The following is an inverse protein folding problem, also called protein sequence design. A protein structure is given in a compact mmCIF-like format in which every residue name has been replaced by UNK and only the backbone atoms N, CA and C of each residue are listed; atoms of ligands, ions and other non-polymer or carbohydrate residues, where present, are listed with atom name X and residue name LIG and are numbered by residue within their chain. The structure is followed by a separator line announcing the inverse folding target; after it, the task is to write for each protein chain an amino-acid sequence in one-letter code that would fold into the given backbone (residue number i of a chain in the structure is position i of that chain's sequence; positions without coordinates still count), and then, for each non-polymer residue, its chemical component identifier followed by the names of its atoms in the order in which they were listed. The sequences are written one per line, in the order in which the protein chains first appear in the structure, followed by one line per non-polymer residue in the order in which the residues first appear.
data_IF_614329425038
#
_entry.id   IF_614329425038
#
_cell.length_a   1.000
_cell.length_b   1.000
_cell.length_c   1.000
_cell.angle_alpha   90.00
_cell.angle_beta   90.00
_cell.angle_gamma   90.00
#
_symmetry.space_group_name_H-M   'P 1'
#
loop_
_entity.id
_entity.type
_entity.pdbx_description
1 polymer ?
#
# COMPACT_ATOMS: atom_id res chain seq x y z
N UNK A 1 -5.01 36.29 3.50
CA UNK A 1 -5.35 35.20 2.51
C UNK A 1 -4.71 33.94 2.96
N UNK A 2 -5.26 33.18 3.83
CA UNK A 2 -5.00 31.62 4.01
C UNK A 2 -5.59 30.79 3.72
N UNK A 3 -6.22 30.50 2.29
CA UNK A 3 -6.97 29.08 2.20
C UNK A 3 -6.42 27.99 2.41
N UNK A 4 -6.40 27.53 4.16
CA UNK A 4 -6.14 25.90 4.38
C UNK A 4 -6.93 24.99 3.24
N UNK A 5 -7.32 25.41 2.18
CA UNK A 5 -7.61 24.43 1.43
C UNK A 5 -6.63 23.29 0.94
N UNK A 6 -7.26 21.49 0.89
CA UNK A 6 -6.20 20.23 0.66
C UNK A 6 -5.55 19.92 2.19
N UNK A 7 -6.43 19.02 3.10
CA UNK A 7 -6.12 17.85 3.23
C UNK A 7 -6.48 16.94 2.09
N UNK A 8 -6.37 16.66 1.28
CA UNK A 8 -6.72 15.93 0.15
C UNK A 8 -5.83 14.52 0.75
N UNK A 9 -6.10 13.40 1.22
CA UNK A 9 -6.24 12.18 0.83
C UNK A 9 -5.00 12.22 0.16
N UNK A 10 -3.21 11.98 1.20
CA UNK A 10 -2.32 10.88 0.89
C UNK A 10 -2.62 9.76 0.81
N UNK A 11 -2.87 9.15 -0.25
CA UNK A 11 -3.25 8.22 -0.70
C UNK A 11 -1.92 7.47 -0.66
N UNK A 12 -0.55 7.77 -0.23
CA UNK A 12 0.62 7.42 -0.80
C UNK A 12 1.30 7.57 0.74
N UNK A 13 2.55 7.25 1.34
CA UNK A 13 3.43 6.82 2.19
C UNK A 13 4.48 7.80 1.86
N UNK A 14 4.81 9.10 2.56
CA UNK A 14 5.88 9.92 2.05
C UNK A 14 7.46 9.46 2.66
N UNK A 15 7.34 8.60 3.10
CA UNK A 15 8.46 8.30 3.60
C UNK A 15 9.13 6.42 2.44
N UNK A 16 7.71 5.63 1.58
CA UNK A 16 8.49 5.04 1.14
C UNK A 16 7.41 4.95 -0.21
N UNK A 17 6.63 6.60 -0.76
CA UNK A 17 6.35 6.50 -1.96
C UNK A 17 5.17 5.27 -2.27
N UNK A 18 4.63 4.48 -1.41
CA UNK A 18 4.00 3.53 -1.73
C UNK A 18 2.43 3.88 -1.19
N UNK A 19 1.48 2.97 -2.16
CA UNK A 19 0.03 3.52 -1.63
C UNK A 19 -0.23 3.39 0.35
N UNK A 20 -0.56 4.13 0.68
CA UNK A 20 -1.21 3.70 2.19
C UNK A 20 -2.28 3.24 2.31
N UNK A 21 -2.61 2.23 2.76
CA UNK A 21 -4.42 1.67 3.30
C UNK A 21 -4.52 1.84 4.65
N UNK A 22 -5.41 2.48 5.05
CA UNK A 22 -6.26 3.19 6.73
C UNK A 22 -6.15 1.58 7.32
N UNK A 23 -6.27 0.49 7.05
CA UNK A 23 -6.08 0.00 7.58
C UNK A 23 -6.21 -1.96 6.98
N UNK A 24 -5.85 -2.65 7.86
CA UNK A 24 -5.39 -4.09 7.38
C UNK A 24 -6.19 -4.70 5.93
N UNK A 25 -7.61 -4.96 6.33
CA UNK A 25 -8.75 -5.07 5.55
C UNK A 25 -8.90 -4.44 4.03
N UNK A 26 -8.53 -3.28 4.39
CA UNK A 26 -8.43 -2.49 3.00
C UNK A 26 -7.55 -2.54 2.11
N UNK A 27 -6.25 -2.70 2.60
CA UNK A 27 -4.87 -3.65 1.94
C UNK A 27 -5.21 -4.54 1.56
N UNK A 28 -5.87 -5.46 2.24
CA UNK A 28 -6.13 -6.64 1.77
C UNK A 28 -7.34 -7.28 0.65
N UNK A 29 -8.23 -6.18 0.60
CA UNK A 29 -8.90 -6.35 -0.10
C UNK A 29 -8.48 -5.88 -1.65
N UNK A 30 -7.45 -4.70 -1.56
CA UNK A 30 -6.86 -4.23 -2.47
C UNK A 30 -5.85 -5.62 -3.06
N UNK A 31 -4.79 -6.20 -2.43
CA UNK A 31 -4.44 -7.91 -2.64
C UNK A 31 -5.31 -8.36 -3.66
N UNK A 32 -6.35 -8.44 -2.92
CA UNK A 32 -7.39 -9.99 -3.95
C UNK A 32 -7.72 -8.45 -5.53
N UNK A 33 -8.37 -7.87 -5.28
CA UNK A 33 -8.71 -7.01 -6.52
C UNK A 33 -7.38 -7.09 -7.26
N UNK A 34 -6.31 -6.60 -6.81
CA UNK A 34 -4.90 -6.38 -7.54
C UNK A 34 -4.27 -7.94 -8.39
N UNK A 35 -4.70 -9.13 -7.29
CA UNK A 35 -4.67 -10.37 -8.18
C UNK A 35 -5.66 -10.66 -8.77
N UNK A 36 -6.58 -10.82 -8.88
CA UNK A 36 -7.98 -10.45 -9.78
C UNK A 36 -7.75 -9.94 -10.84
N UNK A 37 -7.17 -8.91 -11.21
CA UNK A 37 -6.84 -8.16 -12.41
C UNK A 37 -5.49 -7.71 -13.12
N UNK A 38 -4.77 -7.98 -11.81
CA UNK A 38 -3.24 -8.06 -12.41
C UNK A 38 -2.91 -9.24 -13.32
N UNK A 39 -4.14 -10.62 -13.23
CA UNK A 39 -3.30 -11.83 -13.88
C UNK A 39 -3.84 -10.97 -15.78
N UNK A 40 -4.44 -9.95 -15.71
CA UNK A 40 -5.10 -9.36 -17.37
C UNK A 40 -4.02 -8.73 -17.76
N UNK A 41 -3.36 -7.68 -17.07
CA UNK A 41 -2.32 -6.67 -17.38
C UNK A 41 -0.90 -7.15 -17.19
N UNK A 42 -0.56 -7.69 -18.55
CA UNK A 42 0.44 -8.82 -17.88
C UNK A 42 1.83 -7.68 -17.81
N UNK A 43 2.76 -8.42 -16.90
CA UNK A 43 4.23 -7.76 -16.67
C UNK A 43 4.41 -6.90 -15.09
N UNK A 44 4.12 -6.74 -14.48
CA UNK A 44 4.28 -5.88 -13.02
C UNK A 44 4.22 -7.19 -11.88
N UNK A 45 5.38 -6.93 -10.80
CA UNK A 45 5.64 -7.40 -9.77
C UNK A 45 4.14 -7.75 -9.33
N UNK A 46 3.77 -8.10 -9.03
CA UNK A 46 1.92 -8.80 -8.33
C UNK A 46 2.46 -9.00 -6.52
N UNK A 47 1.33 -7.73 -6.47
CA UNK A 47 2.22 -7.04 -4.46
C UNK A 47 1.68 -9.20 -3.80
N UNK A 48 2.21 -9.16 -2.99
CA UNK A 48 1.89 -10.71 -2.13
C UNK A 48 1.25 -10.46 -0.96
N UNK A 49 1.68 -9.42 -0.47
CA UNK A 49 1.35 -9.15 1.15
C UNK A 49 1.19 -7.90 1.88
N UNK A 50 0.06 -7.72 2.70
CA UNK A 50 0.07 -6.55 3.11
C UNK A 50 1.42 -6.40 4.60
N UNK A 51 1.60 -5.12 4.71
CA UNK A 51 2.30 -5.21 6.33
C UNK A 51 2.36 -3.68 6.35
N UNK A 52 2.33 -3.39 7.66
CA UNK A 52 2.22 -2.06 9.01
C UNK A 52 3.69 -1.20 8.96
N UNK A 53 3.67 0.04 8.14
CA UNK A 53 4.80 0.89 7.84
C UNK A 53 4.89 1.41 9.57
N UNK A 54 6.02 1.32 10.06
CA UNK A 54 6.27 2.24 11.07
C UNK A 54 6.44 3.48 11.24
N UNK A 55 6.42 4.07 9.94
CA UNK A 55 6.63 5.57 9.75
C UNK A 55 5.32 6.20 9.52
N UNK A 56 4.47 5.42 9.08
CA UNK A 56 3.22 6.16 8.70
C UNK A 56 2.20 5.51 9.35
N UNK A 57 2.40 4.24 10.27
CA UNK A 57 1.14 3.89 10.92
C UNK A 57 -0.35 3.47 9.74
N UNK A 58 -0.10 3.05 8.89
CA UNK A 58 -0.71 2.82 7.76
C UNK A 58 -0.38 1.63 6.97
N UNK A 59 -0.69 0.93 6.51
CA UNK A 59 -0.67 -0.51 5.69
C UNK A 59 -0.08 -0.46 4.11
N UNK A 60 0.47 -1.09 3.87
CA UNK A 60 1.90 -1.03 2.02
C UNK A 60 1.09 -2.43 1.77
N UNK A 61 1.12 -2.13 0.57
CA UNK A 61 1.10 -3.83 -0.28
C UNK A 61 2.94 -3.70 -0.21
N UNK A 62 3.23 -5.52 -1.04
CA UNK A 62 4.91 -5.41 -1.48
C UNK A 62 4.55 -7.09 -1.94
N UNK A 63 4.88 -6.76 -2.60
CA UNK A 63 5.41 -7.84 -3.62
C UNK A 63 6.91 -8.65 -3.10
N UNK A 64 7.47 -8.96 -2.16
CA UNK A 64 8.21 -9.63 -1.57
C UNK A 64 8.02 -10.23 -0.76
N UNK A 65 8.19 -11.98 -1.04
CA UNK A 65 7.66 -13.00 -0.60
C UNK A 65 7.89 -13.22 1.33
N UNK A 66 9.74 -12.94 1.00
CA UNK A 66 10.74 -12.62 1.94
C UNK A 66 10.47 -11.45 2.55
N UNK A 67 9.40 -11.08 3.95
CA UNK A 67 9.91 -10.66 4.61
C UNK A 67 10.49 -10.58 5.90
N UNK A 68 11.53 -11.09 5.85
CA UNK A 68 12.04 -11.46 7.40
C UNK A 68 12.06 -10.34 8.63
N UNK A 69 10.78 -10.68 9.60
CA UNK A 69 11.11 -9.60 10.65
C UNK A 69 12.19 -9.46 11.00
N UNK A 70 13.58 -8.86 10.81
CA UNK A 70 14.73 -8.44 11.09
C UNK A 70 14.62 -9.13 13.21
N UNK A 71 15.36 -10.11 13.44
CA UNK A 71 15.92 -10.82 14.36
C UNK A 71 16.08 -10.01 15.36
#
# INVERSE_FOLDING_TARGET
MRIRRARRRKAKCDATGKTRFPDRNAATNALRAIRLHGALHGGGKIPVRSYLCPVCNGYHLTSRQDWHDAA
#
